data_IF_049724396493
#
_entry.id   IF_049724396493
#
_cell.length_a   1.000
_cell.length_b   1.000
_cell.length_c   1.000
_cell.angle_alpha   90.00
_cell.angle_beta   90.00
_cell.angle_gamma   90.00
#
_symmetry.space_group_name_H-M   'P 1'
#
loop_
_entity.id
_entity.type
_entity.pdbx_description
1 polymer ?
#
# COMPACT_ATOMS: atom_id res chain seq x y z
N UNK A 1 40.65 -42.73 45.58
CA UNK A 1 40.37 -42.98 44.42
C UNK A 1 39.18 -41.30 44.41
N UNK A 2 39.92 -40.93 43.42
CA UNK A 2 39.28 -39.25 43.24
C UNK A 2 37.75 -38.97 42.49
N UNK A 3 36.90 -38.62 42.84
CA UNK A 3 35.85 -38.38 42.54
C UNK A 3 35.88 -37.16 41.64
N UNK A 4 35.92 -37.67 39.92
CA UNK A 4 35.28 -36.48 39.30
C UNK A 4 34.28 -35.46 39.15
N UNK A 5 34.32 -34.41 39.67
CA UNK A 5 33.05 -33.49 39.77
C UNK A 5 33.21 -32.69 38.23
N UNK A 6 32.33 -33.85 37.48
CA UNK A 6 32.17 -33.39 36.16
C UNK A 6 31.63 -32.21 35.95
N UNK A 7 31.99 -31.01 36.39
CA UNK A 7 31.50 -29.40 35.80
C UNK A 7 30.45 -29.50 34.55
N UNK A 8 29.20 -29.32 35.03
CA UNK A 8 28.22 -28.63 33.82
C UNK A 8 28.71 -27.13 33.73
N UNK A 9 29.16 -27.05 32.45
CA UNK A 9 29.45 -26.41 31.70
C UNK A 9 28.52 -25.28 31.46
N UNK A 10 26.94 -25.17 31.69
CA UNK A 10 26.19 -24.32 30.90
C UNK A 10 26.66 -23.03 30.67
N UNK A 11 27.15 -22.87 29.15
CA UNK A 11 27.10 -21.54 28.85
C UNK A 11 25.64 -20.48 29.22
N UNK A 12 26.31 -20.16 29.80
CA UNK A 12 24.80 -18.66 30.38
C UNK A 12 25.26 -17.89 28.76
N UNK A 13 24.68 -17.78 28.50
CA UNK A 13 24.47 -16.12 27.30
C UNK A 13 24.25 -15.80 28.18
N UNK A 14 24.59 -14.64 28.54
CA UNK A 14 24.64 -13.17 28.73
C UNK A 14 24.10 -12.37 27.59
N UNK A 15 22.89 -11.91 28.07
CA UNK A 15 22.32 -10.97 27.01
C UNK A 15 23.12 -9.77 27.27
N UNK A 16 23.47 -9.25 26.40
CA UNK A 16 24.69 -8.33 25.68
C UNK A 16 24.09 -6.61 25.76
N UNK A 17 22.70 -6.56 25.64
CA UNK A 17 22.34 -5.32 25.83
C UNK A 17 21.55 -4.90 26.55
N UNK A 18 21.71 -3.74 27.25
CA UNK A 18 21.14 -2.97 28.53
C UNK A 18 19.75 -1.96 27.62
N UNK A 19 19.03 -3.13 26.70
CA UNK A 19 17.55 -2.44 26.31
C UNK A 19 16.96 -3.64 26.45
N UNK A 20 15.38 -3.17 27.08
CA UNK A 20 13.88 -3.98 27.13
C UNK A 20 13.45 -4.05 25.89
N UNK A 21 13.79 -3.30 25.09
CA UNK A 21 12.53 -2.72 23.68
C UNK A 21 13.37 -2.07 22.90
N UNK A 22 13.60 -2.49 21.24
CA UNK A 22 13.95 -1.85 20.30
C UNK A 22 12.98 -1.99 19.27
N UNK A 23 12.63 -0.80 19.10
CA UNK A 23 12.43 0.23 17.83
C UNK A 23 12.66 0.44 16.37
N UNK A 24 12.46 -0.14 15.37
CA UNK A 24 12.87 -0.12 14.35
C UNK A 24 11.56 0.62 13.27
N UNK A 25 12.87 1.24 12.24
CA UNK A 25 11.77 2.08 11.38
C UNK A 25 12.23 1.42 10.01
N UNK A 26 11.54 1.30 9.07
CA UNK A 26 11.72 0.63 7.78
C UNK A 26 12.40 0.75 6.40
N UNK A 27 11.90 1.95 5.68
CA UNK A 27 12.96 2.40 4.49
C UNK A 27 13.90 3.23 4.99
N UNK A 28 15.03 2.52 4.88
CA UNK A 28 16.54 2.89 4.79
C UNK A 28 17.00 2.50 6.54
N UNK A 29 16.36 1.69 7.20
CA UNK A 29 16.91 0.98 8.30
C UNK A 29 16.81 -0.63 8.30
N UNK A 30 15.63 -1.02 8.40
CA UNK A 30 15.45 -2.51 8.10
C UNK A 30 15.14 -3.11 6.47
N UNK A 31 15.43 -2.39 5.46
CA UNK A 31 14.94 -2.20 3.89
C UNK A 31 15.59 -1.27 3.14
N UNK A 32 16.11 -1.76 2.59
CA UNK A 32 16.63 -0.68 1.44
C UNK A 32 15.45 0.44 0.77
N UNK A 33 15.92 1.55 0.78
CA UNK A 33 15.19 2.74 -0.13
C UNK A 33 14.52 2.33 -1.02
N UNK A 34 16.29 1.77 -1.83
CA UNK A 34 15.70 1.23 -3.27
C UNK A 34 14.34 0.39 -3.31
N UNK A 35 14.34 -0.60 -2.42
CA UNK A 35 13.34 -1.63 -2.70
C UNK A 35 11.70 -0.99 -2.47
N UNK A 36 11.79 0.21 -1.76
CA UNK A 36 10.24 1.00 -1.52
C UNK A 36 10.20 1.27 -2.89
N UNK A 37 11.32 2.27 -3.66
CA UNK A 37 11.03 3.23 -4.88
C UNK A 37 11.37 2.19 -6.18
N UNK A 38 12.04 1.64 -6.32
CA UNK A 38 12.69 0.78 -7.43
C UNK A 38 11.79 -0.23 -7.76
N UNK A 39 11.16 -0.49 -6.86
CA UNK A 39 10.52 -2.27 -6.42
C UNK A 39 8.75 -2.06 -6.47
N UNK A 40 7.96 -1.64 -4.82
CA UNK A 40 7.19 -1.46 -4.00
C UNK A 40 6.05 -0.82 -4.78
N UNK A 41 6.61 0.41 -5.17
CA UNK A 41 5.74 1.17 -5.85
C UNK A 41 5.08 1.33 -7.02
N UNK A 42 6.53 0.66 -8.06
CA UNK A 42 6.36 0.27 -9.52
C UNK A 42 5.91 -0.87 -9.73
N UNK A 43 5.67 -1.85 -8.78
CA UNK A 43 5.07 -2.87 -8.48
C UNK A 43 3.42 -2.51 -8.85
N UNK A 44 2.75 -1.96 -7.89
CA UNK A 44 1.47 -1.23 -7.49
C UNK A 44 0.97 -0.73 -8.34
N UNK A 45 2.39 0.15 -9.46
CA UNK A 45 1.62 1.21 -10.10
C UNK A 45 1.06 0.29 -11.55
N UNK A 46 2.41 -0.74 -12.24
CA UNK A 46 2.18 -1.14 -13.21
C UNK A 46 0.98 -2.38 -12.67
N UNK A 47 0.45 -3.33 -11.95
CA UNK A 47 -0.54 -4.13 -11.46
C UNK A 47 -1.75 -3.35 -10.85
N UNK A 48 -1.93 -2.60 -10.69
CA UNK A 48 -3.15 -1.33 -10.43
C UNK A 48 -4.40 -2.18 -11.25
N UNK A 49 -4.62 -2.07 -12.54
CA UNK A 49 -5.02 -2.08 -13.97
C UNK A 49 -5.89 -3.69 -13.36
N UNK A 50 -4.47 -4.98 -13.60
CA UNK A 50 -4.85 -6.16 -13.64
C UNK A 50 -5.41 -6.43 -12.36
N UNK A 51 -5.42 -6.06 -11.08
CA UNK A 51 -5.74 -6.21 -9.65
C UNK A 51 -7.15 -5.30 -9.51
N UNK A 52 -7.68 -4.71 -10.12
CA UNK A 52 -8.86 -4.22 -10.62
C UNK A 52 -9.83 -4.82 -10.97
N UNK A 53 -8.93 -5.42 -12.52
CA UNK A 53 -9.98 -6.03 -13.18
C UNK A 53 -10.49 -7.73 -12.67
N UNK A 54 -9.77 -8.49 -11.65
CA UNK A 54 -9.99 -9.53 -10.91
C UNK A 54 -10.34 -8.94 -9.59
N UNK A 55 -10.51 -8.05 -9.33
CA UNK A 55 -11.59 -8.45 -8.05
C UNK A 55 -12.67 -7.27 -8.21
N UNK A 56 -13.12 -6.68 -9.02
CA UNK A 56 -14.07 -5.40 -9.52
C UNK A 56 -15.50 -5.54 -8.47
N UNK A 57 -15.72 -7.28 -8.83
CA UNK A 57 -16.78 -7.60 -7.96
C UNK A 57 -16.72 -7.82 -6.37
N UNK A 58 -15.68 -7.65 -5.93
CA UNK A 58 -16.27 -8.05 -4.12
C UNK A 58 -16.25 -6.56 -3.88
N UNK A 59 -16.48 -6.74 -2.67
CA UNK A 59 -17.05 -5.73 -1.62
C UNK A 59 -15.71 -4.88 -1.38
N UNK A 60 -14.90 -5.72 -0.88
CA UNK A 60 -13.52 -5.21 -0.40
C UNK A 60 -13.13 -4.27 -1.87
N UNK A 61 -13.33 -4.46 -2.87
CA UNK A 61 -12.47 -3.79 -4.01
C UNK A 61 -13.37 -2.43 -4.26
N UNK A 62 -14.79 -2.51 -3.98
CA UNK A 62 -15.73 -1.17 -4.02
C UNK A 62 -15.62 -0.56 -2.72
N UNK A 63 -15.34 -0.92 -1.70
CA UNK A 63 -14.79 -0.41 -0.56
C UNK A 63 -13.86 0.49 -0.71
N UNK A 64 -12.91 0.54 -1.47
CA UNK A 64 -11.48 0.84 -1.88
C UNK A 64 -11.56 1.74 -3.05
N UNK A 65 -12.58 1.36 -3.93
CA UNK A 65 -12.89 2.57 -4.82
C UNK A 65 -13.48 3.65 -4.24
N UNK A 66 -14.09 3.28 -3.57
CA UNK A 66 -15.37 4.63 -2.89
C UNK A 66 -14.35 5.16 -1.71
N UNK A 67 -13.14 4.61 -0.73
CA UNK A 67 -12.24 5.47 -0.25
C UNK A 67 -11.54 6.42 -1.19
N UNK A 68 -11.12 5.86 -2.75
CA UNK A 68 -10.35 6.27 -3.71
C UNK A 68 -11.15 7.44 -3.66
N UNK A 69 -12.35 7.45 -4.36
CA UNK A 69 -13.47 8.91 -4.62
C UNK A 69 -13.57 9.56 -3.82
N UNK A 70 -13.52 9.40 -2.48
CA UNK A 70 -14.03 10.53 -1.73
C UNK A 70 -12.38 10.99 -1.11
N UNK A 71 -11.35 10.58 -1.48
CA UNK A 71 -10.09 11.22 -1.37
C UNK A 71 -9.92 11.87 -2.80
N UNK A 72 -10.22 11.75 -3.52
CA UNK A 72 -10.25 12.90 -4.92
C UNK A 72 -10.91 13.88 -4.74
N UNK A 73 -12.33 13.82 -3.90
CA UNK A 73 -12.98 15.02 -3.76
C UNK A 73 -12.51 15.63 -3.06
N UNK A 74 -11.26 15.42 -1.57
CA UNK A 74 -10.89 16.08 -0.91
C UNK A 74 -9.63 17.36 -1.98
N UNK A 75 -8.99 15.90 -2.39
CA UNK A 75 -8.21 16.98 -3.34
C UNK A 75 -8.15 17.69 -4.42
N UNK A 76 -10.05 17.90 -4.96
CA UNK A 76 -10.14 18.58 -6.30
C UNK A 76 -9.59 19.64 -6.35
N UNK A 77 -8.72 20.25 -5.68
CA UNK A 77 -9.01 22.12 -5.24
C UNK A 77 -6.88 21.88 -5.55
N UNK A 78 -6.24 20.27 -5.81
CA UNK A 78 -5.44 20.42 -5.79
C UNK A 78 -4.86 20.66 -8.06
N UNK A 79 -3.67 20.60 -8.03
CA UNK A 79 -3.02 20.96 -9.67
C UNK A 79 -3.47 19.24 -10.03
N UNK A 80 -3.65 19.13 -11.35
CA UNK A 80 -3.64 18.31 -11.89
C UNK A 80 -4.35 16.93 -11.22
N UNK A 81 -5.64 16.92 -10.55
CA UNK A 81 -6.09 16.02 -9.18
C UNK A 81 -7.54 15.05 -10.66
N UNK A 82 -7.28 13.87 -10.54
CA UNK A 82 -7.86 13.35 -11.04
C UNK A 82 -9.21 12.89 -10.42
N UNK A 83 -10.27 13.26 -10.49
CA UNK A 83 -11.40 12.48 -10.05
C UNK A 83 -12.09 11.85 -10.77
N UNK A 84 -12.50 10.96 -9.41
CA UNK A 84 -13.31 9.30 -10.05
C UNK A 84 -14.99 9.59 -10.23
N UNK A 85 -15.26 9.33 -11.05
CA UNK A 85 -17.11 9.54 -11.23
C UNK A 85 -17.63 8.69 -10.40
N UNK A 86 -18.55 8.86 -10.12
CA UNK A 86 -19.87 7.68 -9.36
C UNK A 86 -20.21 7.13 -10.89
N UNK A 87 -21.32 6.14 -10.18
CA UNK A 87 -21.33 4.88 -10.95
C UNK A 87 -23.06 5.37 -11.79
N UNK A 88 -24.15 6.54 -11.01
CA UNK A 88 -24.89 7.28 -11.08
C UNK A 88 -24.89 8.66 -12.53
N UNK A 89 -23.71 8.54 -12.07
CA UNK A 89 -23.39 10.03 -13.61
C UNK A 89 -23.73 9.38 -14.46
N UNK A 90 -23.28 8.19 -15.27
CA UNK A 90 -22.95 7.86 -16.51
C UNK A 90 -24.22 7.13 -17.43
N UNK A 91 -25.48 7.59 -16.27
CA UNK A 91 -26.98 6.90 -16.98
C UNK A 91 -27.38 7.51 -18.46
N UNK A 92 -26.24 8.14 -19.46
CA UNK A 92 -27.23 8.02 -20.78
C UNK A 92 -26.76 6.33 -21.15
N UNK A 93 -27.48 5.50 -21.37
CA UNK A 93 -28.47 4.50 -21.86
C UNK A 93 -27.33 3.51 -22.69
N UNK A 94 -25.89 3.73 -22.76
CA UNK A 94 -24.97 2.85 -23.54
C UNK A 94 -24.28 2.03 -22.57
N UNK A 95 -24.22 0.68 -23.09
CA UNK A 95 -24.07 -0.57 -22.21
C UNK A 95 -23.46 -0.33 -21.05
N UNK A 96 -23.70 -0.87 -19.77
CA UNK A 96 -23.41 -1.07 -18.45
C UNK A 96 -22.16 -1.60 -18.14
N UNK A 97 -20.77 -2.41 -19.51
CA UNK A 97 -20.03 -2.23 -19.67
C UNK A 97 -18.81 -1.30 -20.04
N UNK A 98 -18.64 -0.06 -20.61
CA UNK A 98 -18.33 0.70 -21.10
C UNK A 98 -17.95 1.80 -19.79
N UNK A 99 -19.27 2.11 -18.68
CA UNK A 99 -19.26 3.02 -17.81
C UNK A 99 -18.42 2.16 -16.35
N UNK A 100 -18.46 0.59 -16.11
CA UNK A 100 -17.03 0.21 -15.93
C UNK A 100 -16.29 0.63 -16.09
N UNK A 101 -15.81 0.06 -17.34
CA UNK A 101 -14.25 -0.11 -17.83
C UNK A 101 -13.73 1.95 -17.53
N UNK A 102 -14.82 3.04 -17.75
CA UNK A 102 -14.75 4.09 -18.23
C UNK A 102 -14.15 4.34 -16.28
N UNK A 103 -14.88 3.98 -15.24
CA UNK A 103 -14.72 4.23 -14.30
C UNK A 103 -13.05 3.99 -13.47
N UNK A 104 -13.09 2.22 -14.07
CA UNK A 104 -11.91 1.55 -13.61
C UNK A 104 -10.73 2.46 -14.01
N UNK A 105 -10.99 3.14 -15.27
CA UNK A 105 -9.52 3.80 -16.08
C UNK A 105 -8.95 5.05 -15.34
N UNK A 106 -10.59 5.84 -14.49
CA UNK A 106 -10.22 6.82 -13.85
C UNK A 106 -10.13 6.25 -12.22
N UNK A 107 -9.72 5.03 -12.06
CA UNK A 107 -9.19 4.83 -10.69
C UNK A 107 -8.18 5.00 -10.75
N UNK A 108 -7.68 3.75 -11.92
CA UNK A 108 -6.28 3.73 -12.13
C UNK A 108 -5.46 4.90 -12.27
N UNK A 109 -6.26 5.77 -13.00
CA UNK A 109 -5.19 7.45 -13.66
C UNK A 109 -5.06 8.33 -11.73
N UNK A 110 -6.06 8.21 -11.06
CA UNK A 110 -5.80 8.21 -9.86
C UNK A 110 -4.97 8.25 -9.30
N UNK A 111 -5.08 6.48 -9.24
CA UNK A 111 -3.65 5.88 -8.42
C UNK A 111 -2.57 6.70 -8.71
N UNK A 112 -2.56 6.07 -9.97
CA UNK A 112 -0.84 7.24 -10.50
C UNK A 112 -0.72 8.17 -10.19
N UNK A 113 -1.27 8.88 -10.57
CA UNK A 113 -1.66 10.66 -9.93
C UNK A 113 -0.99 10.62 -8.51
N UNK A 114 -2.07 10.25 -7.35
CA UNK A 114 -1.11 10.04 -5.88
C UNK A 114 0.23 9.65 -6.01
N UNK A 115 0.51 8.52 -6.57
CA UNK A 115 1.68 8.20 -6.11
C UNK A 115 2.95 9.05 -6.96
N UNK A 116 2.74 9.80 -7.77
CA UNK A 116 3.19 10.62 -8.75
C UNK A 116 3.76 11.95 -7.59
N UNK A 117 2.35 12.46 -7.19
CA UNK A 117 2.32 13.45 -6.38
C UNK A 117 3.28 13.21 -5.01
N UNK A 118 4.24 12.32 -4.70
CA UNK A 118 4.54 11.69 -3.34
C UNK A 118 4.04 12.35 -2.59
N UNK A 119 2.69 12.22 -2.46
CA UNK A 119 1.78 12.92 -1.10
C UNK A 119 1.59 12.16 0.36
N UNK A 120 2.66 12.62 0.49
CA UNK A 120 2.78 12.38 2.48
C UNK A 120 2.23 12.99 3.52
N UNK A 121 0.97 12.14 3.39
CA UNK A 121 -0.09 13.04 4.42
C UNK A 121 0.78 13.26 5.88
N UNK A 122 1.32 14.29 5.66
CA UNK A 122 1.60 15.11 7.09
C UNK A 122 0.48 15.49 7.65
N UNK A 123 0.46 14.80 9.51
CA UNK A 123 -0.60 14.51 9.91
C UNK A 123 -1.17 15.66 10.39
#
# INVERSE_FOLDING_TARGET
MENQKTGSKEGSVENKFDYDVVLLDIEGTTTPISFVKDVLFPYARDNVRAFLEKSWGTDQCQEDVKALRNQAEKDKDMEDVVLIPDEEENLSQDNSWTSKETIMDAVVANVIWQMNSDQKQLP
#
